data_IF_052792477538
#
_entry.id   IF_052792477538
#
_cell.length_a   1.000
_cell.length_b   1.000
_cell.length_c   1.000
_cell.angle_alpha   90.00
_cell.angle_beta   90.00
_cell.angle_gamma   90.00
#
_symmetry.space_group_name_H-M   'P 1'
#
loop_
_entity.id
_entity.type
_entity.pdbx_description
1 polymer ?
#
# COMPACT_ATOMS: atom_id res chain seq x y z
N UNK A 1 -19.56 10.48 -10.01
CA UNK A 1 -20.42 10.67 -8.56
C UNK A 1 -20.90 9.13 -8.51
N UNK A 2 -20.46 8.51 -7.65
CA UNK A 2 -20.93 6.85 -7.04
C UNK A 2 -19.72 6.35 -5.98
N UNK A 3 -20.43 7.17 -4.15
CA UNK A 3 -19.42 6.92 -3.36
C UNK A 3 -20.04 5.24 -2.81
N UNK A 4 -19.43 4.17 -2.73
CA UNK A 4 -19.70 3.05 -2.28
C UNK A 4 -18.92 2.68 -0.63
N UNK A 5 -19.43 2.85 0.14
CA UNK A 5 -19.06 2.87 1.62
C UNK A 5 -19.78 1.29 1.60
N UNK A 6 -18.55 0.56 2.20
CA UNK A 6 -18.70 -0.79 2.63
C UNK A 6 -17.68 -1.32 3.01
N UNK A 7 -17.36 -2.00 3.94
CA UNK A 7 -17.96 -1.69 5.99
C UNK A 7 -16.63 -2.36 6.55
N UNK A 8 -17.04 -2.44 7.66
CA UNK A 8 -15.60 -2.73 8.82
C UNK A 8 -16.11 -4.07 8.79
N UNK A 9 -15.33 -5.53 8.43
CA UNK A 9 -15.33 -6.93 9.06
C UNK A 9 -14.04 -6.62 10.12
N UNK A 10 -13.94 -6.55 11.42
CA UNK A 10 -13.61 -6.82 12.68
C UNK A 10 -14.00 -8.09 12.87
N UNK A 11 -12.83 -9.70 12.51
CA UNK A 11 -13.13 -10.54 13.41
C UNK A 11 -12.15 -10.86 14.50
N UNK A 12 -13.28 -10.38 15.48
CA UNK A 12 -13.00 -11.32 16.49
C UNK A 12 -11.49 -12.59 17.16
N UNK A 13 -10.89 -11.68 18.00
CA UNK A 13 -10.13 -12.12 18.52
C UNK A 13 -10.53 -12.55 20.00
N UNK A 14 -10.81 -13.41 20.82
CA UNK A 14 -11.17 -14.08 21.44
C UNK A 14 -11.16 -15.43 21.83
N UNK A 15 -10.14 -16.18 22.30
CA UNK A 15 -10.14 -17.28 22.80
C UNK A 15 -9.67 -17.29 24.25
N UNK A 16 -11.03 -17.02 25.25
CA UNK A 16 -10.73 -17.05 26.45
C UNK A 16 -10.08 -18.03 27.13
N UNK A 17 -8.64 -17.58 28.11
CA UNK A 17 -8.73 -18.65 29.28
C UNK A 17 -9.64 -19.37 30.04
N UNK A 18 -9.89 -20.22 30.02
CA UNK A 18 -11.00 -20.87 31.48
C UNK A 18 -9.89 -21.82 31.92
N UNK A 19 -9.03 -21.38 33.13
CA UNK A 19 -8.33 -21.87 34.40
C UNK A 19 -9.64 -21.90 35.64
N UNK A 20 -9.55 -23.85 35.98
CA UNK A 20 -9.48 -23.81 37.26
C UNK A 20 -11.23 -23.69 37.64
N UNK A 21 -11.62 -24.97 37.62
CA UNK A 21 -12.91 -25.32 38.57
C UNK A 21 -11.92 -25.96 40.02
N UNK A 22 -11.67 -25.21 40.92
CA UNK A 22 -11.75 -25.39 42.44
C UNK A 22 -12.33 -26.89 42.76
N UNK A 23 -11.81 -28.16 43.02
CA UNK A 23 -12.73 -28.87 43.69
C UNK A 23 -12.49 -28.57 45.36
N UNK A 24 -13.33 -27.83 46.30
CA UNK A 24 -13.25 -27.60 47.18
C UNK A 24 -14.05 -28.52 47.52
N UNK A 25 -13.39 -29.52 48.94
CA UNK A 25 -12.95 -30.35 49.77
C UNK A 25 -14.42 -29.95 51.08
N UNK A 26 -15.67 -30.01 51.14
CA UNK A 26 -16.42 -29.80 52.24
C UNK A 26 -16.43 -30.98 53.03
N UNK A 27 -15.65 -31.01 54.35
CA UNK A 27 -15.68 -31.55 55.20
C UNK A 27 -17.29 -31.77 56.10
N UNK A 28 -18.00 -33.02 56.04
CA UNK A 28 -19.06 -32.97 56.35
C UNK A 28 -19.08 -33.52 57.85
N UNK A 29 -19.71 -32.95 58.65
CA UNK A 29 -19.57 -33.66 60.04
C UNK A 29 -19.86 -34.80 60.32
N UNK A 30 -19.73 -35.50 61.54
CA UNK A 30 -20.00 -36.53 62.20
C UNK A 30 -20.75 -37.27 62.67
N UNK A 31 -21.26 -38.36 62.04
CA UNK A 31 -22.84 -39.05 61.94
C UNK A 31 -23.15 -39.66 63.71
N UNK A 32 -23.99 -39.44 64.57
CA UNK A 32 -23.99 -39.92 65.55
C UNK A 32 -24.18 -41.55 65.93
N UNK A 33 -23.57 -42.18 67.02
CA UNK A 33 -23.82 -43.28 66.86
C UNK A 33 -24.52 -44.04 66.87
N UNK A 34 -24.88 -45.08 65.84
CA UNK A 34 -25.95 -46.27 65.75
C UNK A 34 -25.65 -47.08 66.33
N UNK A 35 -26.64 -48.05 67.47
CA UNK A 35 -26.18 -48.79 68.23
C UNK A 35 -26.32 -50.04 66.82
N UNK A 36 -25.57 -51.40 67.76
CA UNK A 36 -24.85 -52.34 67.45
C UNK A 36 -26.27 -53.43 67.74
N UNK A 37 -27.11 -53.58 66.20
CA UNK A 37 -28.18 -54.73 66.04
C UNK A 37 -27.54 -55.57 65.42
N UNK A 38 -27.11 -56.60 66.10
CA UNK A 38 -26.87 -58.71 66.04
C UNK A 38 -27.94 -58.84 64.76
N UNK A 39 -27.72 -59.81 63.83
CA UNK A 39 -28.45 -60.10 62.69
C UNK A 39 -27.39 -61.13 61.96
N UNK A 40 -27.51 -62.36 62.49
CA UNK A 40 -25.95 -63.33 61.42
C UNK A 40 -27.03 -63.58 60.62
N UNK A 41 -28.00 -64.11 60.05
CA UNK A 41 -28.50 -64.98 59.27
C UNK A 41 -28.79 -64.19 57.99
N UNK A 42 -29.53 -63.15 57.86
CA UNK A 42 -30.14 -62.60 56.65
C UNK A 42 -28.95 -62.12 55.82
N UNK A 43 -27.79 -62.03 56.04
CA UNK A 43 -26.47 -61.58 55.57
C UNK A 43 -25.45 -62.43 54.36
N UNK A 44 -25.93 -63.91 54.59
CA UNK A 44 -25.60 -64.72 53.74
C UNK A 44 -26.21 -64.67 52.29
N UNK A 45 -27.58 -65.29 52.45
CA UNK A 45 -28.34 -64.61 51.14
C UNK A 45 -28.67 -63.41 50.06
N UNK A 46 -28.18 -62.41 50.86
CA UNK A 46 -28.27 -61.21 50.30
C UNK A 46 -26.70 -61.19 49.62
N UNK A 47 -25.34 -62.08 50.18
CA UNK A 47 -24.11 -62.07 49.59
C UNK A 47 -24.49 -62.87 48.31
N UNK A 48 -24.97 -63.57 48.22
CA UNK A 48 -25.45 -64.70 47.00
C UNK A 48 -26.03 -63.99 45.59
N UNK A 49 -27.12 -63.39 46.09
CA UNK A 49 -27.83 -62.85 45.20
C UNK A 49 -27.26 -61.38 44.98
N UNK A 50 -26.41 -60.73 45.95
CA UNK A 50 -25.48 -59.98 45.37
C UNK A 50 -24.02 -60.33 44.58
N UNK A 51 -24.09 -61.45 44.38
CA UNK A 51 -22.59 -61.56 43.66
C UNK A 51 -23.20 -62.17 42.97
N UNK A 52 -24.38 -62.89 42.61
CA UNK A 52 -25.03 -63.36 41.11
C UNK A 52 -25.64 -62.08 40.35
N UNK A 53 -26.02 -60.86 40.89
CA UNK A 53 -26.27 -59.87 39.82
C UNK A 53 -24.89 -59.18 39.39
N UNK A 54 -23.57 -58.93 40.73
CA UNK A 54 -22.58 -58.45 40.40
C UNK A 54 -21.85 -59.08 39.04
N UNK A 55 -22.21 -60.69 38.79
CA UNK A 55 -21.35 -61.23 38.10
C UNK A 55 -22.25 -61.92 36.74
N UNK A 56 -22.85 -61.63 36.87
CA UNK A 56 -24.57 -61.50 35.84
C UNK A 56 -24.80 -60.57 34.94
N UNK A 57 -24.99 -59.68 35.74
CA UNK A 57 -25.46 -58.38 35.27
C UNK A 57 -24.31 -56.89 35.29
N UNK A 58 -23.53 -56.57 36.50
CA UNK A 58 -22.74 -55.67 36.11
C UNK A 58 -21.42 -55.49 35.57
N UNK A 59 -20.94 -57.35 35.60
CA UNK A 59 -19.57 -57.61 35.29
C UNK A 59 -19.57 -57.43 33.51
N UNK A 60 -20.69 -57.81 33.07
CA UNK A 60 -21.27 -57.55 31.62
C UNK A 60 -21.19 -56.49 31.08
N UNK A 61 -22.53 -55.65 31.68
CA UNK A 61 -22.44 -54.21 31.41
C UNK A 61 -21.43 -53.52 31.37
N UNK A 62 -20.42 -53.97 32.29
CA UNK A 62 -19.23 -52.86 32.59
C UNK A 62 -18.37 -53.64 31.60
N UNK A 63 -17.85 -54.86 31.23
CA UNK A 63 -17.05 -54.78 29.91
C UNK A 63 -17.76 -53.85 28.93
N UNK A 64 -19.03 -54.15 28.33
CA UNK A 64 -19.67 -53.32 26.94
C UNK A 64 -19.52 -51.77 27.32
N UNK A 65 -19.84 -51.54 28.18
CA UNK A 65 -19.22 -49.70 28.78
C UNK A 65 -17.87 -49.55 28.57
N UNK A 66 -16.82 -50.30 28.61
CA UNK A 66 -15.59 -50.20 28.56
C UNK A 66 -15.12 -50.46 27.38
N UNK A 67 -15.53 -51.16 25.97
CA UNK A 67 -15.91 -51.54 24.63
C UNK A 67 -16.13 -50.77 24.03
N UNK A 68 -17.46 -49.46 24.85
CA UNK A 68 -17.96 -48.52 23.87
C UNK A 68 -16.87 -47.56 23.97
N UNK A 69 -16.48 -47.06 25.62
CA UNK A 69 -15.21 -46.38 25.64
C UNK A 69 -14.42 -46.51 24.71
N UNK A 70 -13.52 -47.74 25.07
CA UNK A 70 -12.12 -47.98 23.68
C UNK A 70 -13.03 -47.43 22.11
N UNK A 71 -13.58 -48.14 22.09
CA UNK A 71 -14.58 -47.71 20.33
C UNK A 71 -14.69 -45.92 20.53
N UNK A 72 -15.63 -45.36 20.94
CA UNK A 72 -15.37 -44.15 21.02
C UNK A 72 -14.03 -43.26 21.05
N UNK A 73 -13.03 -43.87 21.96
CA UNK A 73 -11.91 -43.06 22.05
C UNK A 73 -11.43 -43.44 20.65
N UNK A 74 -10.94 -44.48 20.01
CA UNK A 74 -10.48 -44.83 18.58
C UNK A 74 -10.90 -43.83 17.72
N UNK A 75 -12.33 -43.90 17.43
CA UNK A 75 -12.90 -42.59 16.53
C UNK A 75 -12.96 -41.39 17.32
N UNK A 76 -12.86 -40.66 18.51
CA UNK A 76 -12.69 -39.15 18.38
C UNK A 76 -11.03 -39.13 18.02
N UNK A 77 -9.89 -40.04 18.45
CA UNK A 77 -8.59 -40.04 17.58
C UNK A 77 -8.35 -39.69 16.27
N UNK A 78 -9.04 -41.21 15.99
CA UNK A 78 -8.94 -40.91 14.06
C UNK A 78 -9.58 -39.44 13.73
N UNK A 79 -11.09 -39.50 14.57
CA UNK A 79 -11.39 -37.72 13.66
C UNK A 79 -10.51 -36.78 13.96
N UNK A 80 -9.67 -36.82 15.39
CA UNK A 80 -8.88 -35.80 15.57
C UNK A 80 -7.82 -35.32 14.67
N UNK A 81 -7.42 -36.76 14.70
CA UNK A 81 -6.50 -36.88 13.15
C UNK A 81 -6.37 -36.26 12.12
N UNK A 82 -7.42 -37.09 11.32
CA UNK A 82 -7.98 -36.23 10.18
C UNK A 82 -8.55 -34.78 10.55
N UNK A 83 -9.04 -34.46 10.92
CA UNK A 83 -8.95 -32.89 11.24
C UNK A 83 -8.47 -31.73 11.26
N UNK A 84 -7.01 -32.35 11.93
CA UNK A 84 -5.82 -31.95 11.78
C UNK A 84 -4.85 -31.97 10.52
N UNK A 85 -5.03 -32.65 9.90
CA UNK A 85 -4.72 -32.89 8.69
C UNK A 85 -5.24 -31.79 7.38
N UNK A 86 -6.66 -32.09 7.50
CA UNK A 86 -7.50 -31.17 7.12
C UNK A 86 -7.20 -29.26 7.26
N UNK A 87 -7.08 -28.90 8.44
CA UNK A 87 -6.88 -27.89 8.82
C UNK A 87 -5.27 -27.71 8.58
N UNK A 88 -4.40 -28.20 8.11
CA UNK A 88 -3.09 -28.32 7.81
C UNK A 88 -3.01 -28.02 6.36
N UNK A 89 -4.01 -28.77 5.74
CA UNK A 89 -4.01 -28.74 4.24
C UNK A 89 -4.40 -26.90 3.98
N UNK A 90 -5.81 -26.59 4.53
CA UNK A 90 -6.36 -25.80 4.43
C UNK A 90 -5.36 -24.46 4.73
N UNK A 91 -4.50 -24.85 5.98
CA UNK A 91 -3.52 -23.52 6.14
C UNK A 91 -2.39 -23.40 4.75
N UNK A 92 -1.98 -24.46 4.37
CA UNK A 92 -1.25 -24.48 3.50
C UNK A 92 -1.73 -23.45 1.99
N UNK A 93 -2.59 -24.87 1.89
CA UNK A 93 -3.61 -23.60 0.82
C UNK A 93 -3.70 -22.04 0.83
N UNK A 94 -3.83 -21.56 1.82
CA UNK A 94 -4.48 -20.16 2.12
C UNK A 94 -2.99 -19.33 2.31
N UNK A 95 -2.16 -20.02 2.61
CA UNK A 95 -0.62 -19.39 2.44
C UNK A 95 0.11 -19.39 1.10
N UNK A 96 -0.34 -20.13 0.25
CA UNK A 96 0.07 -20.59 -1.44
C UNK A 96 -0.91 -19.28 -2.08
N UNK A 97 -2.19 -19.44 -1.75
CA UNK A 97 -3.00 -17.86 -1.83
C UNK A 97 -2.77 -16.64 -2.04
N UNK A 98 -2.57 -16.96 -0.85
CA UNK A 98 -2.13 -15.34 -0.20
C UNK A 98 -0.73 -15.06 -0.64
N UNK A 99 0.37 -16.14 -1.56
CA UNK A 99 1.41 -15.29 -1.58
C UNK A 99 1.09 -15.20 -3.20
N UNK A 100 0.70 -15.83 -3.62
CA UNK A 100 0.28 -15.30 -5.34
C UNK A 100 -0.39 -14.44 -5.26
N UNK A 101 -1.47 -13.51 -4.15
CA UNK A 101 -2.57 -12.88 -4.25
C UNK A 101 -1.21 -11.68 -4.08
N UNK A 102 -0.44 -11.55 -3.30
CA UNK A 102 0.81 -11.29 -2.84
C UNK A 102 1.58 -9.89 -4.16
N UNK A 103 2.64 -10.96 -4.45
CA UNK A 103 2.92 -11.45 -6.13
C UNK A 103 1.75 -10.47 -7.31
N UNK A 104 1.00 -11.02 -7.10
CA UNK A 104 -0.40 -10.08 -8.50
C UNK A 104 -0.30 -8.64 -8.09
N UNK A 105 -1.03 -8.31 -6.35
CA UNK A 105 -1.01 -7.04 -6.24
C UNK A 105 0.27 -6.37 -5.88
N UNK A 106 1.27 -6.61 -5.95
CA UNK A 106 3.03 -6.29 -6.45
C UNK A 106 2.83 -5.43 -7.97
N UNK A 107 2.72 -6.46 -9.03
CA UNK A 107 2.41 -6.46 -9.93
C UNK A 107 2.11 -5.20 -10.97
N UNK A 108 0.64 -5.20 -10.29
CA UNK A 108 -0.58 -4.33 -10.38
C UNK A 108 0.04 -3.56 -10.05
N UNK A 109 0.50 -3.15 -8.69
CA UNK A 109 0.81 -2.13 -8.09
C UNK A 109 2.05 -1.24 -8.68
N UNK A 110 3.38 -2.04 -9.48
CA UNK A 110 4.42 -1.76 -9.77
C UNK A 110 3.78 -0.85 -11.09
N UNK A 111 2.66 -1.78 -12.29
CA UNK A 111 2.51 -1.40 -13.33
C UNK A 111 2.26 -0.05 -13.30
N UNK A 112 0.62 0.34 -12.37
CA UNK A 112 -0.14 1.33 -12.03
C UNK A 112 1.27 2.32 -11.80
N UNK A 113 2.14 2.33 -11.12
CA UNK A 113 3.31 3.45 -10.97
C UNK A 113 3.55 4.29 -12.18
N UNK A 114 4.27 3.22 -13.01
CA UNK A 114 4.88 3.15 -14.39
C UNK A 114 3.71 4.05 -15.15
N UNK A 115 2.41 3.42 -15.30
CA UNK A 115 1.41 4.56 -15.98
C UNK A 115 1.70 5.80 -15.27
N UNK A 116 1.56 5.65 -14.27
CA UNK A 116 1.46 7.13 -13.51
C UNK A 116 2.71 7.96 -13.78
N UNK A 117 3.73 7.11 -13.91
CA UNK A 117 5.05 8.17 -14.36
C UNK A 117 5.31 8.21 -15.61
N UNK A 118 4.84 7.40 -16.59
CA UNK A 118 4.48 7.53 -18.15
C UNK A 118 3.67 9.09 -18.59
N UNK A 119 2.47 9.25 -17.30
CA UNK A 119 1.61 10.52 -17.76
C UNK A 119 1.95 11.49 -17.24
N UNK A 120 3.10 11.53 -16.43
CA UNK A 120 3.86 12.51 -16.13
C UNK A 120 4.98 13.46 -16.89
N UNK A 121 5.49 12.27 -17.76
CA UNK A 121 6.58 12.56 -18.77
C UNK A 121 5.86 12.86 -19.76
N UNK A 122 4.42 12.53 -20.48
CA UNK A 122 3.41 12.80 -21.88
C UNK A 122 3.47 14.46 -21.30
N UNK A 123 3.15 14.80 -20.22
CA UNK A 123 2.62 16.68 -19.70
C UNK A 123 3.97 17.30 -19.40
N UNK A 124 5.11 16.36 -19.35
CA UNK A 124 6.08 17.79 -19.23
C UNK A 124 6.51 17.77 -20.88
N UNK A 125 6.36 16.85 -21.68
CA UNK A 125 6.51 17.41 -22.86
C UNK A 125 5.58 18.06 -23.61
N UNK A 126 4.54 17.91 -23.30
CA UNK A 126 4.02 19.13 -24.06
C UNK A 126 3.95 20.45 -23.25
N UNK A 127 4.70 20.27 -22.11
CA UNK A 127 4.98 22.01 -21.50
C UNK A 127 6.32 22.35 -22.09
N UNK A 128 7.14 21.50 -22.84
CA UNK A 128 8.58 21.96 -23.30
C UNK A 128 8.17 22.21 -25.08
N UNK A 129 7.14 21.67 -25.59
CA UNK A 129 6.26 21.98 -26.87
C UNK A 129 5.62 23.52 -26.19
N UNK A 130 4.94 23.95 -25.43
CA UNK A 130 4.88 25.53 -25.36
C UNK A 130 5.78 26.81 -25.17
N UNK A 131 6.76 25.51 -24.29
CA UNK A 131 8.21 26.62 -24.65
C UNK A 131 8.67 26.74 -25.67
N UNK A 132 8.77 25.73 -26.33
CA UNK A 132 9.41 26.23 -27.75
C UNK A 132 8.61 27.01 -28.53
N UNK A 133 7.13 26.94 -28.71
CA UNK A 133 6.56 27.97 -29.64
C UNK A 133 6.78 29.74 -28.34
N UNK A 134 7.06 29.63 -27.43
CA UNK A 134 7.58 31.16 -26.94
C UNK A 134 8.54 31.53 -27.61
N UNK A 135 9.38 30.68 -27.48
CA UNK A 135 11.06 31.09 -27.48
C UNK A 135 10.82 31.15 -29.27
N UNK A 136 9.97 30.53 -30.42
CA UNK A 136 10.15 31.28 -31.57
C UNK A 136 9.06 32.74 -31.32
N UNK A 137 7.86 33.24 -30.53
CA UNK A 137 7.76 34.49 -30.31
C UNK A 137 8.93 35.22 -29.95
N UNK A 138 8.95 35.02 -29.08
CA UNK A 138 10.70 35.68 -28.67
C UNK A 138 11.42 36.13 -29.57
N UNK A 139 11.58 35.18 -30.43
CA UNK A 139 12.77 35.09 -31.75
C UNK A 139 11.93 36.57 -32.61
N UNK A 140 10.82 36.16 -32.98
CA UNK A 140 9.92 37.39 -33.69
C UNK A 140 9.75 38.97 -33.20
N UNK A 141 10.31 38.58 -31.83
CA UNK A 141 10.11 40.00 -31.24
C UNK A 141 11.42 40.75 -31.11
N UNK A 142 12.24 39.86 -31.19
CA UNK A 142 14.13 40.49 -31.03
C UNK A 142 13.76 40.63 -32.30
N UNK A 143 13.69 39.98 -33.71
CA UNK A 143 13.71 40.35 -35.44
C UNK A 143 12.82 42.05 -35.35
N UNK A 144 12.19 42.30 -34.56
CA UNK A 144 11.15 43.61 -34.32
C UNK A 144 11.85 44.84 -33.80
N UNK A 145 12.00 44.72 -32.63
CA UNK A 145 13.03 45.15 -32.21
C UNK A 145 14.47 45.90 -32.78
N UNK A 146 15.21 44.59 -33.42
CA UNK A 146 16.06 44.89 -34.54
C UNK A 146 15.82 45.60 -35.63
N UNK A 147 14.86 45.49 -36.34
CA UNK A 147 14.25 46.60 -37.46
C UNK A 147 13.97 47.60 -36.87
N UNK A 148 14.08 48.04 -35.59
CA UNK A 148 13.72 49.55 -34.84
C UNK A 148 15.36 50.16 -34.48
N UNK A 149 16.70 49.62 -35.15
CA UNK A 149 17.34 49.58 -34.70
C UNK A 149 17.72 49.57 -33.15
N UNK A 150 16.98 49.09 -32.40
CA UNK A 150 17.61 48.64 -30.64
C UNK A 150 18.40 47.16 -31.09
N UNK A 151 19.41 47.11 -30.52
CA UNK A 151 20.09 45.87 -30.53
C UNK A 151 19.95 44.93 -28.84
N UNK A 152 19.08 44.28 -28.86
CA UNK A 152 18.39 43.33 -28.13
C UNK A 152 19.69 42.16 -27.51
N UNK A 153 21.00 42.74 -27.28
CA UNK A 153 21.32 41.32 -27.05
C UNK A 153 21.73 40.77 -25.89
N UNK A 154 21.42 41.51 -24.53
CA UNK A 154 20.74 40.47 -23.30
C UNK A 154 19.78 40.16 -23.78
N UNK A 155 18.77 39.59 -23.73
CA UNK A 155 17.40 39.50 -24.78
C UNK A 155 18.01 37.81 -25.21
N UNK A 156 19.06 38.05 -26.11
CA UNK A 156 20.03 37.37 -26.92
C UNK A 156 20.26 35.99 -26.24
N UNK A 157 21.44 36.52 -25.27
CA UNK A 157 21.95 35.50 -24.68
C UNK A 157 21.18 34.84 -23.61
N UNK A 158 19.82 35.45 -22.81
CA UNK A 158 19.15 34.67 -22.12
C UNK A 158 17.94 33.42 -22.67
N UNK A 159 17.65 34.10 -24.55
CA UNK A 159 16.83 32.67 -25.09
C UNK A 159 18.18 31.72 -25.41
N UNK A 160 19.22 32.24 -25.66
CA UNK A 160 19.95 31.23 -26.07
C UNK A 160 19.95 29.84 -24.75
N UNK A 161 20.27 30.68 -23.78
CA UNK A 161 20.11 29.58 -22.35
C UNK A 161 18.71 28.77 -21.87
N UNK A 162 18.04 29.85 -22.15
CA UNK A 162 16.25 28.92 -22.42
C UNK A 162 16.59 28.12 -23.72
N UNK A 163 17.04 28.14 -24.97
CA UNK A 163 17.28 27.27 -25.60
C UNK A 163 17.88 25.92 -24.99
N UNK A 164 19.15 25.88 -24.39
CA UNK A 164 19.86 24.90 -23.96
C UNK A 164 19.35 24.33 -22.76
N UNK A 165 19.08 24.91 -21.59
CA UNK A 165 17.65 24.39 -20.91
C UNK A 165 16.49 23.39 -21.30
N UNK A 166 15.75 24.26 -22.32
CA UNK A 166 15.14 23.24 -23.24
C UNK A 166 15.66 21.73 -23.79
N UNK A 167 16.60 21.98 -24.17
CA UNK A 167 17.53 20.44 -24.89
C UNK A 167 17.77 19.77 -23.63
N UNK A 168 18.09 20.28 -22.29
CA UNK A 168 18.81 19.64 -21.66
C UNK A 168 17.33 18.72 -20.35
N UNK A 169 16.26 19.24 -20.68
CA UNK A 169 14.93 19.20 -20.39
C UNK A 169 14.35 17.69 -20.95
N UNK A 170 14.30 17.92 -22.51
CA UNK A 170 14.09 16.86 -23.15
C UNK A 170 15.15 15.53 -22.75
N UNK A 171 16.26 15.76 -23.34
CA UNK A 171 17.44 14.88 -22.48
C UNK A 171 17.16 14.50 -21.36
N UNK A 172 16.93 14.99 -20.02
CA UNK A 172 15.83 14.30 -18.61
C UNK A 172 14.76 13.25 -19.14
N UNK A 173 14.00 14.07 -19.90
CA UNK A 173 12.48 13.11 -19.90
C UNK A 173 12.98 11.72 -21.27
N UNK A 174 13.92 11.73 -21.69
CA UNK A 174 13.86 10.70 -22.61
C UNK A 174 14.78 9.84 -21.54
N UNK A 175 15.86 9.92 -20.72
CA UNK A 175 16.39 8.98 -19.58
C UNK A 175 15.71 8.71 -18.80
N UNK A 176 14.58 9.57 -18.25
CA UNK A 176 13.37 8.88 -17.60
C UNK A 176 12.69 7.94 -18.19
N UNK A 177 12.07 8.14 -19.44
CA UNK A 177 11.40 7.26 -20.42
C UNK A 177 12.14 5.49 -20.22
N UNK A 178 13.86 5.47 -20.25
CA UNK A 178 15.12 4.70 -20.56
C UNK A 178 14.64 3.66 -19.21
N UNK A 179 14.78 4.50 -18.08
CA UNK A 179 15.09 4.40 -16.83
C UNK A 179 13.68 3.42 -16.33
N UNK A 180 12.60 3.74 -16.75
CA UNK A 180 11.20 3.08 -16.84
C UNK A 180 11.33 2.05 -17.83
N UNK A 181 12.14 2.25 -18.94
CA UNK A 181 11.86 0.95 -19.98
C UNK A 181 12.53 -0.10 -19.41
N UNK A 182 13.64 0.42 -19.00
CA UNK A 182 14.72 -0.95 -17.73
C UNK A 182 14.30 -1.95 -16.90
N UNK A 183 13.69 -0.98 -16.19
CA UNK A 183 13.15 -1.07 -14.93
C UNK A 183 12.46 -2.37 -14.41
N UNK A 184 12.75 -3.52 -14.02
CA UNK A 184 12.09 -4.56 -13.32
C UNK A 184 11.31 -4.53 -12.49
N UNK A 185 9.85 -4.52 -12.81
CA UNK A 185 8.75 -4.53 -11.83
C UNK A 185 8.73 -5.37 -10.49
N UNK A 186 9.58 -5.88 -9.89
CA UNK A 186 9.56 -6.47 -8.79
C UNK A 186 10.26 -6.51 -7.38
N UNK A 187 10.81 -5.17 -7.11
CA UNK A 187 10.99 -4.23 -6.09
C UNK A 187 10.74 -3.33 -5.73
N UNK A 188 10.93 -2.97 -4.23
CA UNK A 188 10.54 -1.94 -3.66
C UNK A 188 11.97 -0.80 -3.91
N UNK A 189 13.08 -1.02 -4.42
CA UNK A 189 13.84 -0.04 -4.80
C UNK A 189 14.38 0.23 -5.67
N UNK A 190 13.18 -0.51 -7.15
CA UNK A 190 12.98 0.14 -8.52
C UNK A 190 12.08 0.83 -8.36
N UNK A 191 11.27 0.91 -7.23
CA UNK A 191 10.03 1.86 -7.11
C UNK A 191 10.51 3.65 -6.42
N UNK A 192 11.76 3.29 -5.81
CA UNK A 192 12.26 5.29 -5.88
C UNK A 192 13.22 5.64 -6.40
N UNK A 193 14.08 4.92 -7.19
CA UNK A 193 14.66 5.43 -8.48
C UNK A 193 13.89 5.83 -9.76
N UNK A 194 12.94 5.07 -10.15
CA UNK A 194 12.05 5.53 -10.81
C UNK A 194 11.03 6.69 -10.49
N UNK A 195 11.39 7.52 -9.32
CA UNK A 195 10.50 8.72 -8.50
C UNK A 195 11.74 9.69 -9.36
N UNK A 196 12.55 9.48 -8.27
CA UNK A 196 13.72 10.23 -8.60
C UNK A 196 14.04 10.29 -9.86
N UNK A 197 14.10 9.73 -11.10
CA UNK A 197 14.31 10.37 -12.27
C UNK A 197 13.47 11.06 -12.84
N UNK A 198 11.61 10.50 -12.36
CA UNK A 198 11.12 11.80 -13.17
C UNK A 198 11.16 12.87 -11.96
N UNK A 199 11.74 13.57 -10.83
CA UNK A 199 11.78 14.68 -10.39
C UNK A 199 13.20 15.39 -10.73
N UNK A 200 13.60 14.64 -11.24
CA UNK A 200 14.84 15.02 -11.91
C UNK A 200 14.23 15.80 -13.06
N UNK A 201 13.69 14.96 -14.28
CA UNK A 201 12.85 15.41 -15.44
C UNK A 201 12.10 16.61 -14.90
N UNK A 202 11.08 16.55 -13.96
CA UNK A 202 10.45 18.02 -13.34
C UNK A 202 11.26 19.69 -13.19
N UNK A 203 12.52 18.70 -12.69
CA UNK A 203 13.61 19.61 -12.52
C UNK A 203 13.96 20.32 -13.59
N UNK A 204 14.47 20.13 -14.79
CA UNK A 204 15.27 20.58 -15.82
C UNK A 204 14.04 21.36 -16.46
N UNK A 205 12.60 20.69 -16.47
CA UNK A 205 11.61 21.35 -17.10
C UNK A 205 11.19 23.05 -16.66
N UNK A 206 11.13 22.85 -15.36
CA UNK A 206 11.62 23.64 -14.37
C UNK A 206 12.38 24.80 -14.52
N UNK A 207 13.80 24.62 -15.10
CA UNK A 207 14.61 25.01 -15.25
C UNK A 207 14.38 25.72 -16.64
N UNK A 208 14.28 25.14 -17.42
CA UNK A 208 14.01 25.84 -18.64
C UNK A 208 12.94 26.63 -18.78
N UNK A 209 11.97 26.03 -18.19
CA UNK A 209 10.49 27.42 -17.97
C UNK A 209 11.41 28.51 -17.43
N UNK A 210 11.78 28.91 -16.26
CA UNK A 210 12.68 29.86 -15.38
C UNK A 210 13.32 30.67 -16.66
N UNK A 211 14.21 30.07 -17.49
CA UNK A 211 14.76 30.97 -18.04
C UNK A 211 14.28 31.62 -19.52
N UNK A 212 12.96 30.85 -19.88
CA UNK A 212 11.77 31.07 -20.56
C UNK A 212 11.64 32.55 -20.27
N UNK A 213 11.13 32.78 -18.81
CA UNK A 213 10.67 33.71 -17.94
C UNK A 213 11.45 34.87 -18.26
N UNK A 214 12.93 34.52 -17.92
CA UNK A 214 13.39 35.69 -17.63
C UNK A 214 13.89 36.12 -18.99
N UNK A 215 13.96 35.40 -19.80
CA UNK A 215 14.39 36.13 -21.60
C UNK A 215 12.62 36.82 -21.55
N UNK A 216 11.84 36.78 -21.44
CA UNK A 216 10.26 37.34 -21.72
C UNK A 216 10.60 39.13 -20.67
N UNK A 217 11.00 38.60 -19.54
CA UNK A 217 11.34 39.51 -18.73
C UNK A 217 12.42 41.10 -19.20
N UNK A 218 13.66 40.42 -19.73
CA UNK A 218 14.46 41.28 -20.48
C UNK A 218 13.53 41.58 -21.42
N UNK A 219 13.21 40.96 -22.25
CA UNK A 219 12.40 41.77 -23.79
C UNK A 219 11.22 43.07 -23.29
N UNK A 220 10.68 42.56 -21.93
CA UNK A 220 9.49 43.50 -21.68
C UNK A 220 10.28 44.63 -21.54
N UNK A 221 11.52 44.88 -20.89
CA UNK A 221 12.10 46.14 -20.13
C UNK A 221 12.34 46.48 -21.72
N UNK A 222 12.85 46.41 -23.03
CA UNK A 222 13.24 47.07 -24.31
C UNK A 222 11.83 47.59 -24.67
N UNK A 223 10.81 46.87 -24.66
CA UNK A 223 9.40 47.56 -25.42
C UNK A 223 8.73 49.06 -24.99
N UNK A 224 9.33 49.42 -24.02
CA UNK A 224 8.95 50.40 -23.05
C UNK A 224 9.56 51.72 -23.53
N UNK A 225 10.32 51.65 -23.79
CA UNK A 225 11.33 53.23 -23.72
C UNK A 225 10.76 54.12 -24.59
N UNK A 226 10.54 53.49 -25.93
CA UNK A 226 10.06 53.81 -27.70
C UNK A 226 9.02 54.86 -27.38
N UNK A 227 7.94 55.32 -26.83
CA UNK A 227 6.56 55.48 -26.63
C UNK A 227 6.46 57.29 -25.89
N UNK A 228 7.69 57.28 -25.17
CA UNK A 228 7.73 58.26 -24.06
C UNK A 228 9.08 59.79 -24.67
N UNK A 229 9.66 59.54 -26.01
CA UNK A 229 10.02 60.37 -27.07
C UNK A 229 9.20 60.92 -27.70
N UNK A 230 8.34 62.69 -26.76
CA UNK A 230 7.94 63.46 -27.26
C UNK A 230 9.27 64.30 -27.71
N UNK A 231 9.43 64.86 -29.19
CA UNK A 231 9.84 65.60 -29.66
C UNK A 231 9.89 66.74 -29.00
N UNK A 232 11.40 67.06 -27.52
CA UNK A 232 11.29 68.45 -27.07
C UNK A 232 11.43 69.30 -28.97
N UNK A 233 10.55 70.46 -28.72
CA UNK A 233 10.05 71.24 -29.37
C UNK A 233 10.70 72.40 -29.08
N UNK A 234 12.27 72.54 -30.10
CA UNK A 234 12.79 73.46 -29.54
C UNK A 234 12.44 75.12 -29.94
N UNK A 235 12.31 75.99 -28.67
CA UNK A 235 11.96 76.48 -29.62
C UNK A 235 13.26 77.74 -29.48
N UNK A 236 13.29 77.74 -30.95
CA UNK A 236 13.88 79.25 -31.25
C UNK A 236 13.95 80.21 -30.93
N UNK A 237 15.22 80.91 -29.72
CA UNK A 237 15.49 81.89 -29.86
C UNK A 237 15.89 82.87 -30.85
N UNK A 238 14.87 84.06 -31.40
CA UNK A 238 15.51 85.25 -32.05
C UNK A 238 16.05 85.93 -31.84
N UNK A 239 17.34 86.38 -31.52
CA UNK A 239 17.44 87.68 -31.16
C UNK A 239 17.74 88.54 -32.25
N UNK A 240 16.98 89.73 -32.27
CA UNK A 240 17.08 91.30 -33.23
C UNK A 240 17.31 92.13 -32.20
#
# INVERSE_FOLDING_TARGET
MMKLKYATLGIIAAISLAAAAYASAQTLPPPPARATSTVPAVNQIRRGEIRDFRTNEVRPTMQSIKEQRENMKGQSTSTKAQMRNVIKDERDALKEKRQALMEDLRKKLAEGLRLRILKSLEKLDDTLTRIENINGRIEQRIARIEASGVNPITVKDLLTVAKDQDVLARQAIQAARTAIASATISTSTDKNALKDTLEEAKQSVKDARTATVDAISALHGLGRASNNQFPATATATTTQ
#
